data_IF_110961530666
#
_entry.id   IF_110961530666
#
_cell.length_a   1.000
_cell.length_b   1.000
_cell.length_c   1.000
_cell.angle_alpha   90.00
_cell.angle_beta   90.00
_cell.angle_gamma   90.00
#
_symmetry.space_group_name_H-M   'P 1'
#
loop_
_entity.id
_entity.type
_entity.pdbx_description
1 polymer ?
#
# COMPACT_ATOMS: atom_id res chain seq x y z
N UNK A 1 -5.92 41.80 -12.21
CA UNK A 1 -5.32 41.28 -12.94
C UNK A 1 -6.25 40.11 -13.10
N UNK A 2 -6.61 39.62 -14.71
CA UNK A 2 -7.87 38.52 -15.02
C UNK A 2 -5.96 37.20 -15.40
N UNK A 3 -5.89 36.68 -14.75
CA UNK A 3 -5.36 35.18 -14.90
C UNK A 3 -5.74 34.75 -16.01
N UNK A 4 -4.96 34.42 -17.05
CA UNK A 4 -5.57 34.26 -18.64
C UNK A 4 -6.37 32.70 -18.57
N UNK A 5 -6.82 33.00 -19.41
CA UNK A 5 -8.17 31.66 -18.98
C UNK A 5 -6.97 30.57 -19.53
N UNK A 6 -6.02 30.71 -20.69
CA UNK A 6 -4.87 29.71 -20.60
C UNK A 6 -4.29 29.26 -19.66
N UNK A 7 -4.08 30.30 -18.43
CA UNK A 7 -3.71 30.18 -17.46
C UNK A 7 -3.85 28.88 -16.71
N UNK A 8 -5.69 29.53 -16.60
CA UNK A 8 -6.38 28.69 -15.64
C UNK A 8 -6.24 26.93 -16.18
N UNK A 9 -6.66 26.93 -17.40
CA UNK A 9 -6.50 25.70 -18.05
C UNK A 9 -5.43 25.07 -17.59
N UNK A 10 -4.82 25.24 -17.76
CA UNK A 10 -3.24 24.40 -17.21
C UNK A 10 -3.54 24.02 -15.54
N UNK A 11 -3.41 24.95 -14.88
CA UNK A 11 -3.46 25.36 -13.32
C UNK A 11 -4.32 24.13 -13.00
N UNK A 12 -5.73 23.70 -13.64
CA UNK A 12 -7.15 23.12 -13.05
C UNK A 12 -6.48 21.89 -14.01
N UNK A 13 -5.60 21.49 -14.86
CA UNK A 13 -5.03 20.27 -15.28
C UNK A 13 -3.81 19.56 -13.90
N UNK A 14 -2.99 20.02 -13.44
CA UNK A 14 -2.29 19.79 -12.65
C UNK A 14 -2.83 19.25 -11.64
N UNK A 15 -3.58 20.10 -10.85
CA UNK A 15 -4.46 19.24 -9.78
C UNK A 15 -5.29 17.93 -9.88
N UNK A 16 -5.33 17.55 -11.04
CA UNK A 16 -6.27 16.05 -10.58
C UNK A 16 -5.26 15.11 -10.51
N UNK A 17 -3.94 14.92 -10.49
CA UNK A 17 -3.35 13.35 -10.14
C UNK A 17 -3.60 13.49 -8.64
N UNK A 18 -3.31 14.27 -7.66
CA UNK A 18 -3.17 14.59 -6.11
C UNK A 18 -4.43 14.23 -5.79
N UNK A 19 -6.05 14.37 -6.19
CA UNK A 19 -7.24 13.33 -5.55
C UNK A 19 -7.04 12.14 -6.00
N UNK A 20 -6.84 11.88 -6.92
CA UNK A 20 -6.55 10.10 -7.40
C UNK A 20 -5.52 9.64 -6.65
N UNK A 21 -4.44 10.27 -6.10
CA UNK A 21 -3.85 9.40 -5.17
C UNK A 21 -4.08 9.42 -3.52
N UNK A 22 -4.81 10.69 -3.40
CA UNK A 22 -5.48 10.32 -1.98
C UNK A 22 -6.65 9.15 -1.82
N UNK A 23 -7.44 9.24 -3.41
CA UNK A 23 -8.23 8.12 -3.18
C UNK A 23 -7.70 6.79 -3.38
N UNK A 24 -6.59 6.73 -4.31
CA UNK A 24 -6.11 5.10 -3.97
C UNK A 24 -5.38 4.90 -2.27
N UNK A 25 -4.73 6.17 -1.81
CA UNK A 25 -4.41 5.52 -0.53
C UNK A 25 -5.41 4.82 0.35
N UNK A 26 -6.86 6.43 0.39
CA UNK A 26 -8.35 5.63 1.28
C UNK A 26 -8.26 4.68 1.12
N UNK A 27 -7.76 4.02 -0.43
CA UNK A 27 -8.69 2.79 -1.01
C UNK A 27 -7.69 1.41 -0.19
N UNK A 28 -6.31 1.90 0.07
CA UNK A 28 -5.30 1.03 -0.03
C UNK A 28 -5.77 0.87 2.04
N UNK A 29 -5.87 2.19 2.73
CA UNK A 29 -6.21 2.23 4.05
C UNK A 29 -7.35 1.22 4.48
N UNK A 30 -8.39 1.21 3.56
CA UNK A 30 -9.72 0.30 4.05
C UNK A 30 -9.12 -0.99 3.75
N UNK A 31 -8.95 -1.37 2.67
CA UNK A 31 -8.30 -2.85 2.63
C UNK A 31 -7.11 -3.62 3.42
N UNK A 32 -6.62 -2.69 3.54
CA UNK A 32 -5.10 -3.38 4.93
C UNK A 32 -6.13 -3.19 6.30
N UNK A 33 -7.29 -2.45 6.65
CA UNK A 33 -8.30 -2.68 7.64
C UNK A 33 -8.26 -4.34 7.99
N UNK A 34 -9.33 -4.38 6.73
CA UNK A 34 -10.28 -5.81 6.20
C UNK A 34 -9.30 -6.57 6.12
N UNK A 35 -7.99 -6.58 6.04
CA UNK A 35 -6.75 -7.63 5.96
C UNK A 35 -6.94 -8.15 7.56
N UNK A 36 -6.50 -7.25 8.61
CA UNK A 36 -6.54 -7.21 10.06
C UNK A 36 -7.85 -8.08 10.40
N UNK A 37 -9.19 -7.71 10.09
CA UNK A 37 -10.18 -8.11 10.33
C UNK A 37 -9.76 -9.93 9.79
N UNK A 38 -9.93 -10.03 9.05
CA UNK A 38 -9.63 -11.41 7.73
C UNK A 38 -8.55 -12.49 8.55
N UNK A 39 -7.30 -11.87 9.03
CA UNK A 39 -6.43 -12.71 9.87
C UNK A 39 -7.16 -13.18 11.49
N UNK A 40 -8.08 -12.20 11.80
CA UNK A 40 -8.71 -12.44 12.98
C UNK A 40 -9.91 -13.46 13.07
N UNK A 41 -10.67 -13.46 12.20
CA UNK A 41 -11.89 -13.79 11.81
C UNK A 41 -11.51 -15.31 11.77
N UNK A 42 -12.78 -16.49 12.30
CA UNK A 42 -12.44 -17.79 12.54
C UNK A 42 -13.62 -18.20 11.66
N UNK A 43 -14.98 -17.63 11.83
CA UNK A 43 -16.08 -17.92 10.55
C UNK A 43 -15.54 -18.01 9.46
N UNK A 44 -16.05 -19.25 8.52
CA UNK A 44 -15.52 -19.26 7.52
C UNK A 44 -16.43 -18.61 5.83
N UNK A 45 -17.29 -18.32 6.80
CA UNK A 45 -18.41 -17.09 5.72
C UNK A 45 -18.12 -15.80 5.93
N UNK A 46 -17.50 -15.68 7.17
CA UNK A 46 -17.30 -14.19 7.20
C UNK A 46 -16.11 -13.96 6.81
N UNK A 47 -14.86 -14.89 6.82
CA UNK A 47 -13.98 -14.59 6.36
C UNK A 47 -14.12 -14.62 4.51
N UNK A 48 -14.89 -15.14 3.65
CA UNK A 48 -15.16 -15.30 2.76
C UNK A 48 -16.09 -13.96 1.90
N UNK A 49 -16.98 -12.98 2.99
CA UNK A 49 -17.01 -12.14 2.84
C UNK A 49 -16.11 -10.70 2.83
N UNK A 50 -15.04 -10.60 3.94
CA UNK A 50 -14.04 -10.09 4.10
C UNK A 50 -13.40 -10.13 3.12
N UNK A 51 -13.02 -11.57 2.52
CA UNK A 51 -12.25 -11.26 1.45
C UNK A 51 -12.48 -10.55 -0.03
N UNK A 52 -14.05 -11.20 0.05
CA UNK A 52 -14.81 -10.25 -1.12
C UNK A 52 -14.76 -8.52 -1.44
N UNK A 53 -14.84 -8.18 0.10
CA UNK A 53 -14.84 -7.00 0.17
C UNK A 53 -13.18 -6.61 -0.27
N UNK A 54 -12.39 -6.77 0.07
CA UNK A 54 -10.83 -6.64 -0.42
C UNK A 54 -10.36 -6.73 -1.97
N UNK A 55 -11.32 -7.76 -2.44
CA UNK A 55 -11.01 -7.63 -3.65
C UNK A 55 -11.98 -6.31 -4.55
N UNK A 56 -13.04 -6.16 -3.86
CA UNK A 56 -13.86 -5.23 -4.65
C UNK A 56 -12.84 -3.84 -4.45
N UNK A 57 -12.04 -3.78 -3.22
CA UNK A 57 -10.98 -2.43 -3.16
C UNK A 57 -9.39 -2.51 -4.14
N UNK A 58 -9.43 -4.14 -3.79
CA UNK A 58 -8.56 -3.92 -5.20
C UNK A 58 -9.00 -3.66 -6.81
N UNK A 59 -9.75 -3.93 -7.15
CA UNK A 59 -10.48 -3.93 -8.58
C UNK A 59 -11.06 -2.14 -8.37
N UNK A 60 -11.45 -1.58 -7.52
CA UNK A 60 -11.22 -0.24 -7.35
C UNK A 60 -10.08 0.77 -7.47
N UNK A 61 -9.18 -0.09 -7.00
CA UNK A 61 -7.59 0.39 -7.05
C UNK A 61 -7.22 0.48 -8.79
N UNK A 62 -7.22 -1.04 -9.30
CA UNK A 62 -6.84 -0.82 -10.45
C UNK A 62 -7.42 0.31 -11.51
N UNK A 63 -8.74 0.24 -11.09
CA UNK A 63 -9.13 1.43 -12.18
C UNK A 63 -8.96 2.82 -11.79
N UNK A 64 -8.58 3.46 -10.62
CA UNK A 64 -7.81 4.17 -9.90
C UNK A 64 -6.55 4.62 -10.92
N UNK A 65 -5.61 3.64 -11.06
CA UNK A 65 -4.30 3.03 -11.63
C UNK A 65 -4.46 3.59 -13.27
N UNK A 66 -5.52 2.71 -14.03
CA UNK A 66 -5.35 2.81 -14.73
C UNK A 66 -6.61 4.50 -15.25
N UNK A 67 -7.01 5.06 -14.42
CA UNK A 67 -7.50 6.85 -14.75
C UNK A 67 -6.77 7.59 -14.21
N UNK A 68 -5.43 7.06 -13.26
CA UNK A 68 -3.93 8.17 -13.47
C UNK A 68 -3.12 7.88 -14.19
N UNK A 69 -3.44 6.68 -14.96
CA UNK A 69 -2.75 6.91 -16.37
C UNK A 69 -3.48 7.20 -17.67
N UNK A 70 -4.35 7.01 -17.83
CA UNK A 70 -5.19 8.02 -18.78
C UNK A 70 -4.96 9.42 -18.50
N UNK A 71 -4.86 9.95 -17.51
CA UNK A 71 -4.60 11.57 -17.36
C UNK A 71 -3.51 12.03 -17.41
N UNK A 72 -2.39 11.62 -17.17
CA UNK A 72 -0.78 11.27 -17.37
C UNK A 72 -0.92 11.40 -19.18
N UNK A 73 -1.61 10.29 -19.78
CA UNK A 73 -1.29 10.07 -21.39
C UNK A 73 -2.08 11.64 -22.12
N UNK A 74 -2.78 11.80 -21.20
CA UNK A 74 -3.90 13.52 -22.11
C UNK A 74 -3.15 14.23 -21.27
N UNK A 75 -2.40 14.68 -20.28
CA UNK A 75 -1.83 15.80 -19.97
C UNK A 75 -0.56 16.23 -20.45
N UNK A 76 -0.19 17.46 -21.07
CA UNK A 76 0.93 17.63 -21.44
C UNK A 76 1.94 18.20 -20.48
N UNK A 77 1.17 19.07 -19.21
CA UNK A 77 2.21 20.17 -17.93
C UNK A 77 1.92 19.36 -17.17
N UNK A 78 2.42 17.91 -16.41
CA UNK A 78 2.57 17.85 -14.92
C UNK A 78 3.38 18.67 -13.72
N UNK A 79 2.68 18.36 -12.81
CA UNK A 79 2.96 19.22 -11.37
C UNK A 79 4.46 18.79 -10.84
N UNK A 80 4.93 17.11 -11.31
CA UNK A 80 6.10 16.52 -11.30
C UNK A 80 6.64 15.77 -12.47
N UNK A 81 7.65 14.93 -12.47
CA UNK A 81 8.04 14.40 -13.40
C UNK A 81 7.34 13.38 -14.01
N UNK A 82 7.04 13.16 -15.22
CA UNK A 82 5.97 12.01 -15.97
C UNK A 82 6.32 10.83 -15.28
N UNK A 83 7.25 10.55 -15.52
CA UNK A 83 8.20 8.87 -14.82
C UNK A 83 7.87 8.90 -13.42
N UNK A 84 7.71 9.84 -12.35
CA UNK A 84 7.41 9.85 -11.21
C UNK A 84 5.90 9.54 -11.07
N UNK A 85 5.62 10.28 -11.44
CA UNK A 85 3.60 10.10 -11.46
C UNK A 85 3.61 8.41 -12.34
N UNK A 86 3.95 7.92 -13.09
CA UNK A 86 3.68 6.58 -13.31
C UNK A 86 4.46 5.72 -12.83
N UNK A 87 5.48 5.79 -11.77
CA UNK A 87 6.06 4.89 -10.88
C UNK A 87 5.19 5.08 -9.30
N UNK A 88 5.08 5.94 -9.33
CA UNK A 88 3.99 6.26 -7.47
C UNK A 88 2.77 5.38 -8.12
N UNK A 89 1.96 6.07 -9.42
CA UNK A 89 0.99 5.08 -9.25
C UNK A 89 1.17 3.49 -9.34
N UNK A 90 1.75 2.99 -10.32
CA UNK A 90 2.58 1.41 -9.79
C UNK A 90 2.53 1.17 -8.84
N UNK A 91 3.36 1.67 -8.20
CA UNK A 91 3.65 1.16 -6.74
C UNK A 91 2.65 1.39 -5.15
N UNK A 92 1.78 2.24 -5.46
CA UNK A 92 0.71 2.29 -4.97
C UNK A 92 -0.31 0.77 -5.17
N UNK A 93 -0.47 0.72 -6.63
CA UNK A 93 -1.27 -0.28 -6.54
C UNK A 93 -0.10 -1.66 -6.27
N UNK A 94 0.62 -1.94 -6.49
CA UNK A 94 1.84 -2.96 -6.32
C UNK A 94 1.49 -3.34 -4.69
N UNK A 95 1.09 -2.44 -3.76
CA UNK A 95 0.87 -2.37 -2.46
C UNK A 95 -0.26 -3.17 -2.51
N UNK A 96 -1.48 -2.30 -2.97
CA UNK A 96 -3.07 -2.83 -2.58
C UNK A 96 -2.51 -4.62 -3.20
N UNK A 97 -2.42 -4.91 -4.48
CA UNK A 97 -2.20 -6.21 -4.82
C UNK A 97 -1.59 -7.26 -3.99
N UNK A 98 -0.40 -6.64 -3.27
CA UNK A 98 -0.10 -7.85 -2.33
C UNK A 98 -1.06 -7.97 -1.05
N UNK A 99 -1.49 -6.79 -0.62
CA UNK A 99 -2.86 -6.66 0.47
C UNK A 99 -3.76 -7.54 0.16
N UNK A 100 -4.12 -7.84 -1.07
CA UNK A 100 -5.13 -8.67 -1.81
C UNK A 100 -4.84 -9.76 -1.77
N UNK A 101 -3.62 -10.18 -2.32
CA UNK A 101 -3.13 -11.61 -2.14
C UNK A 101 -2.58 -12.41 -0.70
N UNK A 102 -2.43 -11.42 0.33
CA UNK A 102 -2.34 -11.99 1.51
C UNK A 102 -3.65 -12.64 1.90
N UNK A 103 -4.95 -11.82 1.30
CA UNK A 103 -6.29 -11.75 1.97
C UNK A 103 -6.41 -13.23 1.14
N UNK A 104 -6.48 -13.59 -0.19
CA UNK A 104 -6.47 -14.62 -0.95
C UNK A 104 -5.61 -16.12 -0.52
N UNK A 105 -4.38 -15.52 0.07
CA UNK A 105 -3.56 -17.01 0.40
C UNK A 105 -4.64 -17.29 1.73
N UNK A 106 -4.74 -16.59 2.71
CA UNK A 106 -5.84 -16.45 4.31
C UNK A 106 -6.86 -17.52 3.59
N UNK A 107 -7.79 -17.12 2.58
CA UNK A 107 -8.96 -17.69 2.36
C UNK A 107 -8.93 -19.21 1.45
N UNK A 108 -7.60 -19.51 0.51
CA UNK A 108 -7.64 -20.73 -0.28
C UNK A 108 -7.07 -21.43 0.83
N UNK A 109 -5.78 -21.25 2.04
CA UNK A 109 -5.45 -22.26 2.20
C UNK A 109 -5.60 -22.48 3.77
N UNK A 110 -6.34 -21.60 4.65
CA UNK A 110 -7.61 -22.10 5.39
C UNK A 110 -6.29 -22.64 6.59
N UNK A 111 -5.12 -22.16 7.25
CA UNK A 111 -4.33 -22.35 8.18
C UNK A 111 -5.08 -23.08 9.61
N UNK A 112 -4.61 -23.99 10.05
CA UNK A 112 -5.11 -24.19 11.47
C UNK A 112 -6.04 -23.76 12.59
N UNK A 113 -4.83 -22.37 12.54
CA UNK A 113 -4.33 -20.81 13.69
C UNK A 113 -3.91 -20.20 13.01
N UNK A 114 -4.61 -18.59 12.97
CA UNK A 114 -3.47 -17.84 12.53
C UNK A 114 -2.57 -16.97 13.68
N UNK A 115 -1.07 -17.41 13.52
CA UNK A 115 -0.32 -16.84 14.90
C UNK A 115 -0.73 -15.18 15.28
N UNK A 116 -0.51 -14.71 16.40
CA UNK A 116 -0.56 -13.03 16.92
C UNK A 116 0.78 -12.47 16.14
N UNK A 117 2.12 -12.95 15.54
CA UNK A 117 2.62 -12.72 14.84
C UNK A 117 2.13 -12.04 13.32
N UNK A 118 1.79 -13.26 13.31
CA UNK A 118 0.86 -12.91 11.76
C UNK A 118 0.00 -11.67 11.64
N UNK A 119 -0.45 -11.19 12.74
CA UNK A 119 -2.19 -10.35 13.04
C UNK A 119 -0.52 -9.02 13.07
N UNK A 120 0.09 -8.99 13.69
CA UNK A 120 0.96 -8.05 14.20
C UNK A 120 1.63 -7.28 12.62
N UNK A 121 1.88 -8.23 11.70
CA UNK A 121 2.36 -7.70 10.39
C UNK A 121 1.23 -7.21 9.69
N UNK A 122 0.30 -7.68 9.78
CA UNK A 122 -1.07 -7.21 9.29
C UNK A 122 -0.98 -5.53 9.81
N UNK A 123 -1.15 -5.57 11.40
CA UNK A 123 -1.34 -4.59 11.83
C UNK A 123 -0.34 -3.01 11.65
N UNK A 124 0.82 -3.41 11.38
CA UNK A 124 1.93 -2.97 10.15
C UNK A 124 1.51 -2.36 8.97
N UNK A 125 0.77 -3.41 8.81
CA UNK A 125 0.27 -2.77 6.75
C UNK A 125 -0.65 -1.99 7.26
N UNK A 126 -1.17 -1.84 7.97
CA UNK A 126 -2.00 -0.76 8.49
C UNK A 126 -1.32 0.52 8.66
N UNK A 127 -0.30 0.05 9.29
CA UNK A 127 0.32 1.42 10.02
C UNK A 127 1.17 2.19 8.61
N UNK A 128 1.60 1.86 7.89
CA UNK A 128 2.17 1.80 6.33
C UNK A 128 1.22 2.75 5.47
N UNK A 129 0.17 1.69 5.58
CA UNK A 129 -1.39 2.45 4.67
C UNK A 129 -1.69 4.21 4.90
N UNK A 130 -1.44 4.40 6.52
CA UNK A 130 -2.26 5.45 7.24
C UNK A 130 -1.19 6.11 6.88
N UNK A 131 0.11 5.84 7.40
CA UNK A 131 1.17 6.66 7.02
C UNK A 131 1.20 7.27 5.13
N UNK A 132 1.41 6.42 4.60
CA UNK A 132 0.92 6.89 3.57
C UNK A 132 0.07 7.56 2.80
N UNK A 133 -1.15 7.47 3.54
CA UNK A 133 -2.08 8.34 2.78
C UNK A 133 -1.79 10.19 3.41
N UNK A 134 -1.64 10.38 4.34
CA UNK A 134 -0.54 10.84 5.06
C UNK A 134 0.15 11.54 3.88
N UNK A 135 1.27 11.32 3.26
CA UNK A 135 1.90 11.25 2.54
C UNK A 135 0.96 11.84 1.28
N UNK A 136 0.37 11.04 0.52
CA UNK A 136 -0.35 11.34 -0.40
C UNK A 136 -1.28 12.63 -0.19
N UNK A 137 -2.12 12.95 1.30
CA UNK A 137 -2.33 14.23 1.38
C UNK A 137 -1.38 15.93 1.51
N UNK A 138 -0.34 15.36 1.64
CA UNK A 138 0.79 16.28 1.77
C UNK A 138 1.51 16.36 0.28
N UNK A 139 1.19 15.90 -0.77
CA UNK A 139 2.15 15.66 -1.86
C UNK A 139 2.14 16.81 -2.70
N UNK A 140 1.13 17.95 -2.28
CA UNK A 140 0.69 19.10 -3.42
C UNK A 140 1.51 20.07 -2.91
N UNK A 141 1.94 19.56 -1.43
CA UNK A 141 3.07 20.60 -0.82
C UNK A 141 4.38 19.86 -0.63
N UNK A 142 4.65 18.94 -1.34
CA UNK A 142 6.12 18.83 -0.97
C UNK A 142 7.45 19.29 -1.03
N UNK A 143 7.00 20.44 -2.03
CA UNK A 143 8.16 21.49 -2.21
C UNK A 143 8.68 22.71 -0.55
N UNK A 144 7.35 22.87 -0.02
CA UNK A 144 7.42 23.67 1.32
C UNK A 144 7.09 22.80 2.54
N UNK A 145 7.18 21.47 2.13
CA UNK A 145 7.32 21.07 3.40
C UNK A 145 7.94 19.18 3.21
N UNK A 146 9.26 18.97 2.61
CA UNK A 146 10.21 17.95 2.18
C UNK A 146 10.29 17.57 3.76
N UNK A 147 10.84 17.85 4.20
CA UNK A 147 11.12 17.42 6.02
C UNK A 147 10.12 16.11 6.64
N UNK A 148 9.03 16.97 6.25
CA UNK A 148 7.71 16.50 7.28
C UNK A 148 7.45 14.66 6.24
N UNK A 149 7.42 14.97 5.07
CA UNK A 149 7.21 14.11 4.17
C UNK A 149 8.17 13.10 4.02
N UNK A 150 9.62 13.39 4.06
CA UNK A 150 10.85 12.20 4.41
C UNK A 150 10.77 11.64 5.80
N UNK A 151 10.03 12.93 6.51
CA UNK A 151 10.23 11.54 7.82
C UNK A 151 9.27 10.31 8.30
N UNK A 152 7.96 10.87 7.08
CA UNK A 152 6.97 9.63 7.10
C UNK A 152 7.47 8.48 6.33
N UNK A 153 8.29 8.96 5.37
CA UNK A 153 8.74 7.48 4.50
C UNK A 153 10.05 7.00 5.36
N UNK A 154 10.64 7.67 6.13
CA UNK A 154 11.56 7.07 7.05
C UNK A 154 10.61 6.11 8.07
N UNK A 155 9.66 6.16 8.64
CA UNK A 155 9.08 5.72 9.32
C UNK A 155 8.45 4.30 8.70
N UNK A 156 8.22 4.49 7.43
CA UNK A 156 7.48 3.21 6.92
C UNK A 156 8.34 2.24 6.31
N UNK A 157 9.95 2.90 6.40
CA UNK A 157 11.10 2.50 5.99
C UNK A 157 11.34 1.49 7.52
N UNK A 158 11.26 2.01 8.36
CA UNK A 158 11.56 1.53 9.99
C UNK A 158 10.50 0.31 10.96
N UNK A 159 9.09 0.39 9.69
CA UNK A 159 8.17 -0.21 9.46
C UNK A 159 8.67 -1.84 9.04
N UNK A 160 9.13 -1.44 7.62
CA UNK A 160 9.50 -2.67 6.56
C UNK A 160 10.21 -3.66 7.59
N UNK A 161 11.68 -2.50 8.37
CA UNK A 161 12.44 -3.57 9.11
C UNK A 161 11.82 -4.23 10.08
N UNK A 162 11.08 -3.65 10.82
CA UNK A 162 10.34 -4.39 12.13
C UNK A 162 9.25 -5.35 11.57
N UNK A 163 9.21 -5.40 10.55
CA UNK A 163 8.22 -6.57 9.99
C UNK A 163 9.12 -7.85 9.46
N UNK A 164 10.35 -7.23 8.84
CA UNK A 164 11.19 -8.66 8.63
C UNK A 164 12.00 -9.14 9.64
N UNK A 165 12.09 -8.46 11.14
CA UNK A 165 12.04 -9.00 12.48
C UNK A 165 10.74 -9.92 13.07
N UNK A 166 9.97 -9.67 13.17
CA UNK A 166 8.46 -9.99 13.18
C UNK A 166 8.43 -11.18 12.00
N UNK A 167 8.68 -11.48 11.02
CA UNK A 167 8.88 -12.68 10.13
C UNK A 167 9.93 -13.62 10.71
N UNK A 168 10.86 -13.07 10.70
CA UNK A 168 11.97 -14.49 11.08
C UNK A 168 11.79 -14.95 12.27
N UNK A 169 11.47 -14.19 13.50
CA UNK A 169 10.98 -14.30 14.62
C UNK A 169 9.80 -15.89 14.00
N UNK A 170 8.40 -15.59 13.28
CA UNK A 170 7.89 -16.38 13.61
C UNK A 170 8.37 -17.47 11.97
N UNK A 171 8.72 -17.54 11.41
CA UNK A 171 9.64 -18.79 10.63
C UNK A 171 10.15 -19.49 11.86
N UNK A 172 11.20 -18.77 12.89
CA UNK A 172 12.18 -19.81 13.45
C UNK A 172 10.88 -20.51 14.33
N UNK A 173 9.56 -19.88 15.07
CA UNK A 173 8.91 -20.24 15.36
C UNK A 173 8.38 -21.89 14.83
N UNK A 174 7.75 -21.56 13.42
CA UNK A 174 6.90 -22.09 12.38
C UNK A 174 8.03 -23.79 12.21
N UNK A 175 9.07 -23.50 12.09
CA UNK A 175 10.08 -24.65 11.90
C UNK A 175 10.24 -24.99 12.99
N UNK A 176 10.41 -25.11 14.18
CA UNK A 176 10.99 -25.40 15.29
C UNK A 176 9.80 -26.40 15.45
N UNK A 177 8.16 -25.73 15.94
CA UNK A 177 7.99 -26.75 16.30
C UNK A 177 6.27 -27.17 15.68
N UNK A 178 6.29 -26.88 13.79
CA UNK A 178 4.92 -27.55 13.52
C UNK A 178 5.87 -28.88 12.84
N UNK A 179 4.55 -29.70 12.56
CA UNK A 179 4.89 -30.83 11.84
C UNK A 179 4.37 -31.51 10.90
N UNK A 180 3.37 -30.84 10.54
CA UNK A 180 2.48 -30.61 9.36
C UNK A 180 3.19 -29.81 8.46
N UNK A 181 3.96 -30.59 7.40
CA UNK A 181 4.50 -29.85 6.47
C UNK A 181 3.92 -29.27 5.50
N UNK A 182 2.49 -29.56 5.22
CA UNK A 182 1.22 -28.96 4.91
C UNK A 182 0.93 -27.52 5.54
N UNK A 183 1.18 -27.45 6.81
CA UNK A 183 0.61 -26.16 7.44
C UNK A 183 1.96 -25.50 7.68
N UNK A 184 2.90 -26.18 7.68
CA UNK A 184 4.31 -24.95 7.27
C UNK A 184 4.16 -24.58 6.14
N UNK A 185 4.26 -25.07 5.14
CA UNK A 185 3.96 -24.32 3.79
C UNK A 185 2.97 -23.08 3.63
N UNK A 186 1.77 -23.51 4.05
CA UNK A 186 0.39 -22.20 4.27
C UNK A 186 0.92 -21.56 5.37
N UNK A 187 1.78 -21.58 6.42
CA UNK A 187 2.17 -20.51 7.31
C UNK A 187 3.28 -19.71 6.59
N UNK A 188 4.21 -20.12 6.30
CA UNK A 188 4.98 -19.60 5.16
C UNK A 188 4.77 -18.89 4.01
N UNK A 189 3.92 -19.13 3.51
CA UNK A 189 3.26 -18.52 2.38
C UNK A 189 2.55 -17.45 2.46
N UNK A 190 2.17 -17.26 3.58
CA UNK A 190 0.98 -16.33 4.38
C UNK A 190 1.96 -15.29 5.14
N UNK A 191 2.70 -15.67 5.72
CA UNK A 191 3.94 -14.77 6.44
C UNK A 191 4.88 -14.19 5.49
N UNK A 192 5.53 -14.50 4.36
CA UNK A 192 5.77 -14.44 3.39
C UNK A 192 5.26 -13.00 2.35
N UNK A 193 3.66 -13.30 2.00
CA UNK A 193 3.10 -12.20 1.64
C UNK A 193 3.21 -11.07 2.43
N UNK A 194 2.83 -11.62 3.36
CA UNK A 194 2.70 -10.04 4.34
C UNK A 194 3.97 -9.32 4.84
N UNK A 195 5.01 -10.25 4.57
CA UNK A 195 6.23 -8.92 4.74
C UNK A 195 6.46 -8.41 3.26
N UNK A 196 6.59 -9.42 1.87
CA UNK A 196 6.45 -8.50 0.83
C UNK A 196 5.76 -7.42 0.36
N UNK A 197 4.61 -7.56 1.14
CA UNK A 197 3.69 -6.52 1.19
C UNK A 197 4.29 -5.07 1.75
N UNK A 198 5.10 -4.96 3.22
CA UNK A 198 5.57 -3.95 3.79
C UNK A 198 6.67 -3.32 3.29
N UNK A 199 7.76 -4.38 2.53
CA UNK A 199 8.05 -4.07 1.15
C UNK A 199 7.69 -3.22 0.26
N UNK A 200 6.36 -3.70 -0.72
CA UNK A 200 5.61 -2.47 -1.46
C UNK A 200 5.93 -1.03 -1.25
N UNK A 201 5.27 -1.06 0.49
CA UNK A 201 4.62 0.26 1.15
C UNK A 201 6.00 1.42 0.90
N UNK A 202 7.29 0.57 1.58
CA UNK A 202 8.32 1.11 1.50
C UNK A 202 9.26 1.42 0.15
N UNK A 203 8.80 0.53 -0.86
CA UNK A 203 8.93 1.09 -2.23
C UNK A 203 8.33 2.46 -2.61
N UNK A 204 7.01 2.78 -2.58
CA UNK A 204 6.22 3.54 -2.38
C UNK A 204 7.14 5.28 -1.98
N UNK A 205 7.47 4.34 -0.81
CA UNK A 205 8.11 5.54 0.11
C UNK A 205 9.34 6.02 -0.35
N UNK A 206 10.25 5.35 -0.78
CA UNK A 206 11.76 5.66 -1.93
C UNK A 206 11.34 6.39 -3.27
N UNK A 207 10.33 6.41 -3.94
CA UNK A 207 9.35 7.42 -4.83
C UNK A 207 9.13 8.76 -4.69
N UNK A 208 8.85 8.30 -3.40
CA UNK A 208 8.85 10.02 -2.94
C UNK A 208 9.97 10.50 -2.36
N UNK A 209 10.61 10.16 -1.60
CA UNK A 209 11.94 10.57 -1.54
C UNK A 209 12.55 11.20 -3.04
N UNK A 210 12.47 10.03 -3.99
CA UNK A 210 12.99 9.98 -5.14
C UNK A 210 12.63 12.12 -5.51
N UNK A 211 11.57 12.09 -5.87
CA UNK A 211 10.51 12.77 -5.90
C UNK A 211 11.33 14.71 -4.90
N UNK A 212 11.29 14.27 -3.68
CA UNK A 212 11.98 15.59 -3.18
C UNK A 212 13.68 15.77 -3.19
N UNK A 213 13.94 14.92 -3.40
CA UNK A 213 15.67 14.91 -3.86
C UNK A 213 15.54 16.12 -5.69
N UNK A 214 14.68 15.81 -6.24
CA UNK A 214 14.42 16.24 -7.49
C UNK A 214 14.45 17.80 -7.24
N UNK A 215 13.64 18.24 -5.95
CA UNK A 215 12.99 19.61 -5.89
C UNK A 215 13.77 20.04 -5.09
N UNK A 216 15.14 20.13 -4.89
CA UNK A 216 15.62 20.21 -3.64
C UNK A 216 17.14 21.21 -4.80
#
# INVERSE_FOLDING_TARGET
MKIDRFLQLFVVKEKKFYPLYIEQAANIEAAAKLLVELLQEQDPEKQKALYKDIKEYEHSGDMITAKLYEELNKTFVTPFDREDINLLSGRMDTFLDFIHDAAKRMLMYRPKSVNQLLIAMGQCIVEDARILKDIMNGLEYIQKKPQEINEKCVRIKQIEHDVDDLYEQFMSDVFANEKDAIELVKLKNIGQVLEDATDRAKDVGDIVRGIIIKFA
#
